data_IF_533444374149
#
_entry.id   IF_533444374149
#
_cell.length_a   1.000
_cell.length_b   1.000
_cell.length_c   1.000
_cell.angle_alpha   90.00
_cell.angle_beta   90.00
_cell.angle_gamma   90.00
#
_symmetry.space_group_name_H-M   'P 1'
#
loop_
_entity.id
_entity.type
_entity.pdbx_description
1 polymer ?
#
# COMPACT_ATOMS: atom_id res chain seq x y z
N UNK A 1 -9.29 -6.78 4.07
CA UNK A 1 -8.84 -6.27 2.94
C UNK A 1 -7.20 -6.51 3.54
N UNK A 2 -6.23 -6.83 2.27
CA UNK A 2 -4.84 -6.77 2.40
C UNK A 2 -4.27 -5.49 3.05
N UNK A 3 -3.44 -6.13 4.13
CA UNK A 3 -2.04 -4.95 4.43
C UNK A 3 -0.86 -5.02 3.52
N UNK A 4 -0.73 -4.23 2.93
CA UNK A 4 0.59 -3.97 1.69
C UNK A 4 1.88 -2.60 2.04
N UNK A 5 3.22 -3.41 2.22
CA UNK A 5 3.80 -2.44 1.67
C UNK A 5 4.82 -2.61 0.79
N UNK A 6 4.06 -1.13 0.17
CA UNK A 6 5.13 -0.88 -1.31
C UNK A 6 6.77 -0.63 -1.29
N UNK A 7 7.46 -1.96 -1.82
CA UNK A 7 8.93 -1.43 -2.13
C UNK A 7 9.55 -0.45 -2.88
N UNK A 8 8.81 0.11 -4.21
CA UNK A 8 8.57 0.73 -5.11
C UNK A 8 7.16 1.45 -5.18
N UNK A 9 7.86 2.64 -6.20
CA UNK A 9 6.84 3.73 -6.53
C UNK A 9 5.55 2.38 -7.29
N UNK A 10 4.42 2.36 -7.48
CA UNK A 10 3.29 1.80 -7.63
C UNK A 10 2.08 2.81 -8.40
N UNK A 11 1.53 2.58 -9.53
CA UNK A 11 0.57 3.40 -10.50
C UNK A 11 -0.66 2.42 -10.28
N UNK A 12 -1.58 2.05 -8.96
CA UNK A 12 -2.95 1.04 -9.86
C UNK A 12 -4.24 1.91 -10.09
N UNK A 13 -4.54 1.75 -11.28
CA UNK A 13 -5.63 1.90 -12.02
C UNK A 13 -6.78 0.96 -11.86
N UNK A 14 -7.62 1.05 -11.05
CA UNK A 14 -8.74 0.30 -10.97
C UNK A 14 -9.89 0.70 -12.31
N UNK A 15 -10.76 0.02 -12.27
CA UNK A 15 -12.24 0.23 -13.45
C UNK A 15 -13.42 0.67 -12.32
N UNK A 16 -13.82 1.77 -12.50
CA UNK A 16 -13.48 2.59 -13.64
C UNK A 16 -12.55 3.83 -13.10
N UNK A 17 -12.00 3.93 -14.33
CA UNK A 17 -10.16 4.97 -14.05
C UNK A 17 -10.10 6.19 -13.30
N UNK A 18 -9.51 5.26 -11.93
CA UNK A 18 -9.14 6.57 -11.38
C UNK A 18 -7.41 6.24 -10.80
N UNK A 19 -6.35 6.48 -10.97
CA UNK A 19 -5.15 6.48 -10.87
C UNK A 19 -4.59 7.14 -9.40
N UNK A 20 -4.46 6.21 -8.46
CA UNK A 20 -3.88 5.65 -7.08
C UNK A 20 -2.85 5.63 -7.60
N UNK A 21 -1.22 6.44 -7.19
CA UNK A 21 0.23 6.26 -7.11
C UNK A 21 0.25 5.65 -5.43
N UNK A 22 0.68 4.92 -5.52
CA UNK A 22 1.56 4.56 -4.25
C UNK A 22 2.93 4.68 -4.18
N UNK A 23 3.68 5.49 -3.02
CA UNK A 23 5.08 5.97 -3.34
C UNK A 23 5.38 4.68 -2.94
N UNK A 24 7.03 4.73 -2.90
CA UNK A 24 7.71 3.72 -2.04
C UNK A 24 7.81 3.73 -0.65
N UNK A 25 7.91 2.80 0.12
CA UNK A 25 7.99 3.20 1.56
C UNK A 25 6.18 3.26 2.61
N UNK A 26 4.65 2.93 0.85
CA UNK A 26 3.53 3.44 1.68
C UNK A 26 3.15 1.93 2.03
N UNK A 27 2.48 2.05 3.12
CA UNK A 27 2.46 0.62 3.98
C UNK A 27 0.58 1.15 4.82
N UNK A 28 -0.26 0.36 4.17
CA UNK A 28 -1.71 0.87 4.20
C UNK A 28 -2.54 -0.45 3.50
N UNK A 29 -3.41 -0.69 4.22
CA UNK A 29 -4.96 -1.52 3.44
C UNK A 29 -5.02 -0.32 2.03
N UNK A 30 -5.24 -2.04 1.38
CA UNK A 30 -5.55 -1.91 0.22
C UNK A 30 -6.67 -2.95 -0.63
N UNK A 31 -6.90 -2.64 -1.70
CA UNK A 31 -7.80 -3.32 -2.61
C UNK A 31 -7.19 -4.85 -2.47
N UNK A 32 -8.13 -6.01 -2.45
CA UNK A 32 -7.49 -6.86 -3.11
C UNK A 32 -7.12 -7.43 -4.60
N UNK A 33 -7.42 -6.25 -5.46
CA UNK A 33 -7.03 -6.83 -6.77
C UNK A 33 -5.58 -6.17 -7.18
N UNK A 34 -5.63 -4.99 -6.02
CA UNK A 34 -4.26 -3.71 -5.95
C UNK A 34 -3.07 -4.66 -5.19
N UNK A 35 -3.42 -5.82 -4.37
CA UNK A 35 -2.45 -6.11 -3.55
C UNK A 35 -2.45 -7.69 -4.42
N UNK A 36 -3.36 -8.05 -4.92
CA UNK A 36 -2.27 -9.26 -6.13
C UNK A 36 -1.43 -8.50 -6.94
N UNK A 37 -2.08 -7.54 -7.89
CA UNK A 37 -0.99 -7.19 -9.48
C UNK A 37 -0.06 -6.48 -8.20
N UNK A 38 0.22 -5.88 -7.24
CA UNK A 38 1.49 -5.04 -6.83
C UNK A 38 2.71 -6.43 -6.19
N UNK A 39 2.10 -7.15 -6.05
CA UNK A 39 2.74 -8.71 -5.45
C UNK A 39 3.10 -9.14 -6.37
N UNK A 40 2.09 -9.42 -7.68
CA UNK A 40 2.78 -10.09 -8.63
C UNK A 40 3.90 -9.27 -9.78
N UNK A 41 3.94 -7.69 -9.27
CA UNK A 41 4.85 -6.73 -10.02
C UNK A 41 6.04 -7.26 -9.67
N UNK A 42 6.25 -7.90 -8.24
CA UNK A 42 7.19 -7.64 -7.56
C UNK A 42 7.55 -5.94 -6.80
N UNK A 43 6.68 -5.58 -6.98
CA UNK A 43 6.13 -3.53 -6.47
C UNK A 43 6.22 -3.64 -4.47
N UNK A 44 5.36 -4.56 -4.44
CA UNK A 44 5.23 -4.95 -3.16
C UNK A 44 4.97 -6.47 -2.10
N UNK A 45 4.90 -5.69 -0.76
CA UNK A 45 5.29 -7.42 0.35
C UNK A 45 3.32 -7.08 0.51
N UNK A 46 2.85 -8.42 1.14
CA UNK A 46 1.70 -8.62 1.90
C UNK A 46 2.68 -8.74 3.19
N UNK A 47 2.11 -7.98 4.05
CA UNK A 47 2.23 -7.74 5.83
C UNK A 47 0.51 -8.31 6.32
N UNK A 48 0.92 -8.82 7.54
CA UNK A 48 0.22 -9.13 8.68
C UNK A 48 -0.61 -8.09 9.14
N UNK A 49 -2.06 -8.57 9.59
CA UNK A 49 -3.02 -7.45 10.17
C UNK A 49 -2.17 -6.94 11.50
N UNK A 50 -1.40 -5.55 11.10
CA UNK A 50 -1.14 -4.71 12.05
C UNK A 50 -1.91 -4.83 13.59
N UNK A 51 -1.37 -4.82 14.81
CA UNK A 51 -2.62 -4.12 16.01
C UNK A 51 -2.54 -2.37 15.45
N UNK A 52 -3.98 -1.94 15.87
CA UNK A 52 -4.03 -0.59 16.26
C UNK A 52 -2.93 0.41 16.23
N UNK A 53 -1.91 -0.03 16.89
CA UNK A 53 -1.12 1.06 17.39
C UNK A 53 0.56 1.01 16.25
N UNK A 54 0.34 -0.50 16.10
CA UNK A 54 1.39 -0.06 14.69
C UNK A 54 0.71 -0.10 13.52
N UNK A 55 -0.59 0.28 13.30
CA UNK A 55 -1.08 0.78 12.13
C UNK A 55 -1.06 2.41 11.86
N UNK A 56 -1.31 2.80 13.45
CA UNK A 56 -1.23 4.13 13.72
C UNK A 56 0.06 5.09 13.34
N UNK A 57 1.47 4.25 13.71
CA UNK A 57 2.59 4.45 13.31
C UNK A 57 3.12 4.18 11.96
N UNK A 58 2.80 3.02 11.40
CA UNK A 58 2.63 3.37 9.66
C UNK A 58 2.68 4.51 9.77
N UNK A 59 0.80 4.51 9.65
CA UNK A 59 0.09 6.15 8.95
C UNK A 59 1.18 7.40 9.41
N UNK A 60 2.01 7.56 10.43
CA UNK A 60 1.96 8.30 10.99
C UNK A 60 4.00 8.48 9.98
N UNK A 61 4.63 7.52 10.66
CA UNK A 61 5.70 7.38 9.68
C UNK A 61 5.64 7.75 7.76
N UNK A 62 4.55 7.60 7.04
CA UNK A 62 4.19 7.37 5.93
C UNK A 62 4.19 9.36 5.28
N UNK A 63 3.59 9.95 6.52
CA UNK A 63 3.87 11.79 5.92
C UNK A 63 4.71 11.83 5.82
N UNK A 64 5.18 12.85 4.53
CA UNK A 64 6.51 13.12 3.95
C UNK A 64 5.89 14.95 4.61
N UNK A 65 6.55 14.99 5.39
CA UNK A 65 6.64 16.88 5.67
C UNK A 65 6.80 17.27 4.33
N UNK A 66 5.50 18.30 4.69
CA UNK A 66 4.80 18.97 3.90
C UNK A 66 5.55 20.29 3.83
#
# INVERSE_FOLDING_TARGET
MPWLHFTATYDFIPKPAVTIRYPAGYIGLVTTPCANRAVAAGKAERLPTPTKDEAEAWRSAQVPAA
#
